data_IF_985095766227
#
_entry.id   IF_985095766227
#
_cell.length_a   1.000
_cell.length_b   1.000
_cell.length_c   1.000
_cell.angle_alpha   90.00
_cell.angle_beta   90.00
_cell.angle_gamma   90.00
#
_symmetry.space_group_name_H-M   'P 1'
#
loop_
_entity.id
_entity.type
_entity.pdbx_description
1 polymer ?
#
# COMPACT_ATOMS: atom_id res chain seq x y z
N UNK A 1 13.47 18.63 4.88
CA UNK A 1 12.50 18.66 4.80
C UNK A 1 12.49 16.89 4.07
N UNK A 2 11.56 15.92 4.28
CA UNK A 2 11.49 15.12 3.50
C UNK A 2 10.22 14.12 3.47
N UNK A 3 9.85 13.48 1.94
CA UNK A 3 8.80 12.44 1.92
C UNK A 3 8.92 11.27 2.30
N UNK A 4 8.23 10.20 2.97
CA UNK A 4 8.15 8.85 3.07
C UNK A 4 7.28 8.36 2.08
N UNK A 5 7.63 7.20 1.47
CA UNK A 5 6.76 6.26 0.79
C UNK A 5 7.14 4.74 1.51
N UNK A 6 5.93 4.32 1.98
CA UNK A 6 6.35 2.45 2.79
C UNK A 6 4.83 1.81 1.63
N UNK A 7 4.85 0.55 1.73
CA UNK A 7 3.79 -0.22 1.05
C UNK A 7 4.00 -1.63 1.54
N UNK A 8 2.95 -2.23 1.26
CA UNK A 8 3.24 -4.04 1.61
C UNK A 8 4.00 -4.60 2.78
N UNK A 9 2.97 -3.96 4.04
CA UNK A 9 3.24 -3.93 5.07
C UNK A 9 2.88 -5.25 5.82
N UNK A 10 2.15 -5.58 5.54
CA UNK A 10 1.01 -6.76 5.54
C UNK A 10 0.64 -6.88 6.98
N UNK A 11 0.28 -5.90 7.87
CA UNK A 11 0.33 -5.84 9.29
C UNK A 11 -1.16 -7.22 9.93
N UNK A 12 -0.51 -7.93 10.98
CA UNK A 12 -1.27 -9.26 10.65
C UNK A 12 -1.19 -9.68 12.50
N UNK A 13 -2.14 -10.38 13.09
CA UNK A 13 -1.63 -10.30 14.70
C UNK A 13 -1.26 -11.94 14.55
N UNK A 14 -0.74 -12.67 13.52
CA UNK A 14 0.13 -13.93 13.09
C UNK A 14 1.90 -13.23 12.75
N UNK A 15 2.41 -11.66 12.98
CA UNK A 15 3.12 -11.30 12.27
C UNK A 15 3.51 -10.40 13.21
N UNK A 16 3.77 -10.78 14.31
CA UNK A 16 4.12 -9.53 16.23
C UNK A 16 5.05 -8.61 15.92
N UNK A 17 6.27 -9.37 15.02
CA UNK A 17 7.68 -8.75 14.93
C UNK A 17 7.55 -7.39 14.04
N UNK A 18 6.61 -7.43 12.37
CA UNK A 18 6.49 -6.36 11.78
C UNK A 18 5.27 -5.66 12.24
N UNK A 19 4.22 -6.04 13.19
CA UNK A 19 3.27 -4.90 13.71
C UNK A 19 4.32 -4.23 14.61
N UNK A 20 5.27 -4.62 15.35
CA UNK A 20 5.95 -4.11 16.15
C UNK A 20 6.80 -2.70 15.94
N UNK A 21 7.55 -3.63 14.81
CA UNK A 21 8.85 -3.09 13.77
C UNK A 21 8.03 -1.81 12.96
N UNK A 22 6.52 -1.88 12.60
CA UNK A 22 5.90 -0.37 11.85
C UNK A 22 5.60 0.29 13.03
N UNK A 23 5.25 -0.01 14.01
CA UNK A 23 4.60 0.96 15.27
C UNK A 23 6.33 1.72 15.77
N UNK A 24 7.88 0.83 16.16
CA UNK A 24 8.41 1.35 15.87
C UNK A 24 8.85 2.78 15.15
N UNK A 25 8.59 2.21 13.56
CA UNK A 25 8.46 3.30 12.52
C UNK A 25 7.88 4.70 13.02
N UNK A 26 6.66 4.40 12.97
CA UNK A 26 5.66 5.30 13.36
C UNK A 26 6.29 6.12 14.76
N UNK A 27 7.20 5.72 15.13
CA UNK A 27 7.17 6.35 16.53
C UNK A 27 8.49 7.21 16.86
N UNK A 28 9.35 6.73 15.80
CA UNK A 28 10.10 7.93 15.68
C UNK A 28 10.68 9.54 15.25
N UNK A 29 11.38 9.75 16.14
CA UNK A 29 11.05 11.68 15.77
C UNK A 29 11.47 11.88 14.25
N UNK A 30 9.80 11.72 13.42
CA UNK A 30 9.89 12.56 12.29
C UNK A 30 10.10 14.23 12.30
N UNK A 31 10.66 15.01 12.99
CA UNK A 31 10.72 16.35 12.65
C UNK A 31 11.62 16.61 11.57
N UNK A 32 11.69 16.18 10.66
CA UNK A 32 11.91 16.68 9.09
C UNK A 32 10.99 16.33 7.87
N UNK A 33 9.82 14.63 8.81
CA UNK A 33 9.03 14.17 7.78
C UNK A 33 7.92 15.27 7.55
N UNK A 34 7.51 15.52 5.93
CA UNK A 34 6.36 16.66 5.64
C UNK A 34 5.57 15.70 5.66
N UNK A 35 5.47 14.03 4.80
CA UNK A 35 4.47 13.44 4.83
C UNK A 35 4.87 11.83 4.65
N UNK A 36 4.16 11.39 5.22
CA UNK A 36 3.90 9.33 4.53
C UNK A 36 3.05 9.13 3.94
N UNK A 37 3.14 8.57 2.94
CA UNK A 37 2.43 7.82 1.80
C UNK A 37 2.98 6.15 2.21
N UNK A 38 1.18 5.96 2.58
CA UNK A 38 0.97 3.95 2.72
C UNK A 38 0.52 3.62 0.81
N UNK A 39 1.46 2.97 0.13
CA UNK A 39 0.97 2.58 -0.93
C UNK A 39 0.29 1.31 -1.24
N UNK A 40 -1.01 1.34 -0.62
CA UNK A 40 -1.34 -0.12 0.15
C UNK A 40 -0.78 -1.34 0.85
N UNK A 41 -1.68 -2.23 0.71
CA UNK A 41 -1.50 -3.49 1.62
C UNK A 41 -0.44 -3.05 3.47
N UNK A 42 -1.45 -2.02 3.54
CA UNK A 42 -0.85 -2.09 5.33
C UNK A 42 -1.45 -2.80 5.80
N UNK A 43 -2.58 -3.68 5.35
CA UNK A 43 -2.98 -4.96 6.27
C UNK A 43 -3.06 -5.96 5.48
N UNK A 44 -2.65 -7.37 5.85
CA UNK A 44 -3.05 -8.59 5.56
C UNK A 44 -3.88 -8.77 4.88
N UNK A 45 -5.03 -8.30 5.99
CA UNK A 45 -6.28 -7.96 5.64
C UNK A 45 -7.08 -7.14 6.33
N UNK A 46 -7.56 -6.29 5.63
CA UNK A 46 -8.86 -5.41 6.20
C UNK A 46 -10.06 -5.44 5.96
N UNK A 47 -11.23 -5.82 7.35
CA UNK A 47 -12.69 -5.90 6.89
C UNK A 47 -13.89 -4.95 7.37
N UNK A 48 -12.90 -3.86 7.29
CA UNK A 48 -13.81 -2.94 7.36
C UNK A 48 -13.11 -1.89 8.87
N UNK A 49 -13.85 -0.82 8.78
CA UNK A 49 -13.02 -0.01 9.82
C UNK A 49 -13.68 -0.16 11.03
N UNK A 50 -14.67 -0.62 11.50
CA UNK A 50 -15.27 -0.99 12.81
C UNK A 50 -14.59 -2.74 13.59
N UNK A 51 -13.11 -2.80 12.64
CA UNK A 51 -12.34 -3.65 13.73
C UNK A 51 -12.26 -3.70 14.69
N UNK A 52 -12.40 -4.40 15.90
CA UNK A 52 -12.20 -3.84 17.25
C UNK A 52 -11.05 -4.72 17.73
N UNK A 53 -9.65 -5.33 16.46
CA UNK A 53 -8.79 -5.86 17.12
C UNK A 53 -8.14 -4.62 17.83
N UNK A 54 -7.53 -5.19 18.70
CA UNK A 54 -6.10 -4.48 19.21
C UNK A 54 -5.24 -3.74 18.01
N UNK A 55 -4.65 -5.11 17.60
CA UNK A 55 -3.81 -4.47 16.55
C UNK A 55 -4.43 -3.15 16.00
N UNK A 56 -5.68 -3.73 15.14
CA UNK A 56 -6.31 -2.17 14.08
C UNK A 56 -6.02 -0.92 14.90
N UNK A 57 -6.47 -1.37 16.40
CA UNK A 57 -6.71 -0.03 17.15
C UNK A 57 -5.40 0.78 17.58
N UNK A 58 -4.36 -0.02 17.61
CA UNK A 58 -3.16 0.29 17.65
C UNK A 58 -2.12 1.02 16.80
N UNK A 59 -2.36 0.30 15.49
CA UNK A 59 -2.08 1.09 14.61
C UNK A 59 -2.66 2.52 13.83
N UNK A 60 -4.15 2.32 14.54
CA UNK A 60 -4.93 3.64 14.18
C UNK A 60 -4.37 4.93 15.20
N UNK A 61 -4.02 4.52 16.34
CA UNK A 61 -3.58 5.20 17.26
C UNK A 61 -1.95 5.49 17.15
N UNK A 62 -1.50 5.38 16.37
CA UNK A 62 0.12 5.21 16.34
C UNK A 62 0.09 6.57 14.90
N UNK A 63 -0.83 5.71 14.27
CA UNK A 63 -0.94 6.74 13.22
C UNK A 63 -1.37 8.00 13.16
N UNK A 64 -2.62 8.33 13.99
CA UNK A 64 -2.89 9.62 14.47
C UNK A 64 -2.10 10.13 15.28
N UNK A 65 -1.36 9.93 15.93
CA UNK A 65 -0.48 10.22 17.06
C UNK A 65 0.92 10.88 15.91
N UNK A 66 0.95 10.79 15.03
CA UNK A 66 2.00 11.13 14.07
C UNK A 66 1.32 12.17 12.98
N UNK A 67 0.48 12.19 13.07
CA UNK A 67 -0.63 13.10 12.19
C UNK A 67 -0.87 14.36 13.16
N UNK A 68 -1.14 14.44 14.11
CA UNK A 68 -1.25 15.09 15.32
C UNK A 68 0.34 15.81 15.70
N UNK A 69 1.61 14.83 15.58
CA UNK A 69 2.74 15.56 15.28
C UNK A 69 3.07 16.86 13.97
N UNK A 70 1.62 16.97 13.26
CA UNK A 70 2.03 17.61 11.73
C UNK A 70 2.95 16.89 10.53
N UNK A 71 2.81 15.72 10.64
CA UNK A 71 3.27 14.75 9.03
C UNK A 71 1.71 14.45 8.22
N UNK A 72 1.74 14.51 6.87
CA UNK A 72 0.60 14.52 6.41
C UNK A 72 0.67 13.11 5.99
N UNK A 73 -0.45 11.86 6.24
CA UNK A 73 -0.65 10.72 5.94
C UNK A 73 -1.51 11.13 4.89
N UNK A 74 -0.55 10.12 4.08
CA UNK A 74 -1.88 9.42 2.83
C UNK A 74 -1.68 7.89 2.47
N UNK A 75 -2.68 7.44 2.44
CA UNK A 75 -3.14 6.06 2.34
C UNK A 75 -3.69 5.72 1.38
N UNK A 76 -3.00 5.09 0.12
CA UNK A 76 -3.92 4.08 -0.66
C UNK A 76 -4.25 2.47 -0.15
N UNK A 77 -5.73 2.51 -1.29
CA UNK A 77 -5.63 0.71 -0.87
C UNK A 77 -5.39 -0.11 -1.52
N UNK A 78 -4.40 -1.62 -1.20
CA UNK A 78 -4.07 -2.14 -1.80
C UNK A 78 -4.98 -3.45 -2.08
N UNK A 79 -5.27 -4.75 -2.29
CA UNK A 79 -5.79 -5.50 -2.84
C UNK A 79 -6.13 -6.54 -1.46
N UNK A 80 -5.04 -6.47 -0.50
CA UNK A 80 -5.30 -6.91 0.78
C UNK A 80 -6.49 -6.45 1.75
N UNK A 81 -6.19 -4.53 1.50
CA UNK A 81 -7.08 -3.56 2.45
C UNK A 81 -7.81 -2.93 1.91
N UNK A 82 -8.63 -3.15 0.59
CA UNK A 82 -9.24 -2.39 -0.26
C UNK A 82 -10.61 -2.18 0.67
N UNK A 83 -11.07 -2.35 1.54
CA UNK A 83 -12.20 -1.98 1.89
C UNK A 83 -11.71 -0.75 3.31
N UNK A 84 -10.47 -0.13 3.40
CA UNK A 84 -10.36 1.06 3.99
C UNK A 84 -10.87 2.28 3.91
N UNK A 85 -11.62 2.87 4.56
CA UNK A 85 -13.05 3.64 4.28
C UNK A 85 -12.54 4.85 5.19
N UNK A 86 -13.54 5.95 5.45
CA UNK A 86 -13.73 6.97 5.56
C UNK A 86 -13.58 7.14 7.34
N UNK A 87 -14.14 6.54 8.08
CA UNK A 87 -13.96 6.44 9.10
C UNK A 87 -12.49 6.00 9.63
N UNK A 88 -11.48 4.66 8.78
CA UNK A 88 -10.33 4.60 9.15
C UNK A 88 -9.14 6.23 9.14
N UNK A 89 -9.63 6.80 8.07
CA UNK A 89 -9.46 8.09 7.24
C UNK A 89 -9.36 9.43 8.30
N UNK A 90 -10.62 9.52 9.08
CA UNK A 90 -11.12 10.06 9.97
C UNK A 90 -10.18 9.80 11.66
N UNK A 91 -10.13 8.69 11.48
CA UNK A 91 -9.63 8.09 13.08
C UNK A 91 -8.04 8.56 13.09
N UNK A 92 -7.22 8.47 11.94
CA UNK A 92 -6.18 8.16 11.59
C UNK A 92 -5.33 9.67 11.30
N UNK A 93 -5.91 10.87 10.67
CA UNK A 93 -5.98 12.03 10.50
C UNK A 93 -5.19 11.63 9.01
N UNK A 94 -5.25 10.75 8.39
CA UNK A 94 -5.14 10.27 6.76
C UNK A 94 -5.86 10.56 5.58
N UNK A 95 -5.38 11.30 5.10
CA UNK A 95 -6.02 11.10 3.49
C UNK A 95 -6.04 9.87 2.60
N UNK A 96 -7.34 9.31 2.60
CA UNK A 96 -7.31 8.13 1.18
C UNK A 96 -6.91 8.77 -0.13
N UNK A 97 -6.22 8.23 -0.88
CA UNK A 97 -6.03 8.72 -1.88
C UNK A 97 -6.76 7.88 -3.25
N UNK A 98 -6.42 7.85 -4.37
CA UNK A 98 -7.36 7.27 -5.69
C UNK A 98 -6.25 6.39 -6.09
N UNK A 99 -6.15 5.62 -7.24
CA UNK A 99 -5.79 4.30 -6.93
C UNK A 99 -4.87 4.75 -7.93
N UNK A 100 -4.38 5.80 -8.65
CA UNK A 100 -3.81 6.61 -9.13
C UNK A 100 -3.68 8.00 -8.64
N UNK A 101 -2.48 8.82 -8.47
CA UNK A 101 -2.30 9.60 -7.69
C UNK A 101 -0.96 10.28 -8.04
N UNK A 102 -0.76 11.85 -8.63
CA UNK A 102 0.01 12.64 -8.81
C UNK A 102 0.73 13.66 -7.62
N UNK A 103 1.90 13.08 -7.44
CA UNK A 103 2.60 14.13 -6.25
C UNK A 103 3.71 14.80 -7.14
N UNK A 104 3.96 16.12 -6.44
CA UNK A 104 5.11 16.83 -6.64
C UNK A 104 5.89 17.22 -5.48
N UNK A 105 6.84 17.12 -4.92
CA UNK A 105 7.75 17.57 -4.46
C UNK A 105 9.31 17.61 -4.54
N UNK A 106 9.86 18.68 -4.14
CA UNK A 106 11.29 18.79 -4.32
C UNK A 106 11.60 19.03 -5.79
N UNK A 107 10.75 19.50 -6.82
CA UNK A 107 10.95 19.45 -8.07
C UNK A 107 10.34 18.11 -8.86
N UNK A 108 10.32 16.66 -8.23
CA UNK A 108 10.21 15.51 -8.69
C UNK A 108 8.37 15.86 -8.90
N UNK A 109 7.64 15.96 -10.05
CA UNK A 109 6.45 15.34 -10.20
C UNK A 109 6.54 13.54 -10.33
N UNK A 110 5.70 13.07 -9.99
CA UNK A 110 5.54 11.37 -9.85
C UNK A 110 4.23 10.79 -9.62
N UNK A 111 4.06 9.94 -10.42
CA UNK A 111 2.79 9.20 -9.68
C UNK A 111 3.33 8.06 -8.83
N UNK A 112 1.98 7.93 -8.08
CA UNK A 112 2.09 7.07 -7.01
C UNK A 112 0.82 6.19 -6.97
N UNK A 113 1.34 4.95 -6.99
CA UNK A 113 -0.20 3.86 -7.07
C UNK A 113 0.35 2.73 -6.26
N UNK A 114 -0.69 1.54 -5.71
CA UNK A 114 -0.48 0.55 -4.97
C UNK A 114 0.53 -0.68 -6.61
N UNK A 115 0.04 -0.44 -7.86
CA UNK A 115 0.44 -1.11 -8.69
C UNK A 115 -0.20 -2.64 -8.85
N UNK A 116 -0.97 -2.95 -8.20
CA UNK A 116 -1.99 -4.35 -8.67
C UNK A 116 -2.74 -3.90 -9.79
N UNK A 117 -3.30 -2.84 -10.28
CA UNK A 117 -3.93 -2.64 -11.48
C UNK A 117 -3.00 -2.45 -12.76
N UNK A 118 -1.11 -2.57 -12.64
CA UNK A 118 -0.20 -3.26 -13.99
C UNK A 118 -0.55 -4.43 -13.91
N UNK A 119 -0.42 -5.13 -13.17
CA UNK A 119 -1.04 -7.07 -13.24
C UNK A 119 -1.60 -7.28 -14.43
N UNK A 120 -1.83 -6.76 -15.62
CA UNK A 120 -3.18 -6.75 -16.65
C UNK A 120 -3.21 -8.26 -16.95
N UNK A 121 -1.71 -8.94 -17.07
CA UNK A 121 -1.78 -9.99 -17.55
C UNK A 121 -2.04 -11.35 -16.38
N UNK A 122 -2.37 -11.22 -15.65
CA UNK A 122 -3.26 -11.52 -14.55
C UNK A 122 -4.76 -11.65 -14.41
N UNK A 123 -5.59 -12.15 -15.74
CA UNK A 123 -6.48 -11.98 -15.74
C UNK A 123 -7.88 -12.44 -14.42
N UNK A 124 -7.67 -13.00 -14.17
CA UNK A 124 -8.15 -13.72 -12.85
C UNK A 124 -8.54 -12.62 -12.05
N UNK A 125 -7.29 -12.37 -11.77
CA UNK A 125 -6.86 -11.14 -10.76
C UNK A 125 -8.03 -10.06 -10.84
N UNK A 126 -7.78 -9.57 -12.07
CA UNK A 126 -8.21 -8.39 -13.00
C UNK A 126 -9.45 -8.26 -12.88
N UNK A 127 -10.31 -9.20 -13.15
CA UNK A 127 -11.57 -9.77 -12.62
C UNK A 127 -12.60 -9.76 -11.24
N UNK A 128 -10.79 -10.22 -10.25
CA UNK A 128 -11.56 -9.95 -9.42
C UNK A 128 -11.64 -8.72 -8.31
N UNK A 129 -10.79 -8.06 -8.74
CA UNK A 129 -10.40 -6.39 -8.70
C UNK A 129 -11.19 -5.47 -8.89
N UNK A 130 -11.89 -5.69 -10.33
CA UNK A 130 -13.22 -5.27 -10.88
C UNK A 130 -14.35 -4.96 -9.87
N UNK A 131 -15.01 -6.51 -9.33
CA UNK A 131 -15.71 -6.68 -8.74
C UNK A 131 -15.43 -6.66 -6.96
N UNK A 132 -13.96 -6.57 -6.83
CA UNK A 132 -14.11 -5.88 -5.45
C UNK A 132 -14.29 -4.54 -5.12
N UNK A 133 -13.83 -3.87 -6.07
CA UNK A 133 -13.45 -2.55 -5.93
C UNK A 133 -14.82 -2.19 -6.43
N UNK A 134 -16.07 -2.71 -6.77
CA UNK A 134 -17.18 -2.24 -7.55
C UNK A 134 -18.39 -1.69 -5.90
N UNK A 135 -18.45 -0.29 -6.28
CA UNK A 135 -19.36 0.29 -4.79
C UNK A 135 -20.44 -0.24 -4.41
N UNK A 136 -21.17 -1.23 -5.21
CA UNK A 136 -22.13 -1.84 -4.70
C UNK A 136 -22.29 -3.47 -3.88
N UNK A 137 -20.82 -4.02 -4.34
CA UNK A 137 -19.97 -5.07 -3.92
C UNK A 137 -19.65 -4.13 -2.55
N UNK A 138 -18.65 -3.38 -2.47
CA UNK A 138 -18.17 -2.76 -1.43
C UNK A 138 -19.13 -2.45 -0.23
N UNK A 139 -20.06 -2.05 -0.65
CA UNK A 139 -21.28 -1.49 0.33
C UNK A 139 -22.11 -3.01 0.76
N UNK A 140 -22.44 -3.85 -0.19
CA UNK A 140 -22.87 -5.53 0.72
C UNK A 140 -22.04 -5.73 1.61
N UNK A 141 -20.61 -5.93 1.13
CA UNK A 141 -19.56 -6.30 2.14
C UNK A 141 -19.51 -6.06 3.49
N UNK A 142 -19.33 -4.14 3.55
CA UNK A 142 -18.79 -3.70 4.72
C UNK A 142 -20.38 -3.66 5.70
N UNK A 143 -21.54 -3.96 5.08
CA UNK A 143 -23.00 -4.27 6.25
C UNK A 143 -22.34 -5.75 6.38
N UNK A 144 -22.06 -6.31 5.75
CA UNK A 144 -22.35 -7.71 7.13
C UNK A 144 -21.67 -7.83 7.78
N UNK A 145 -22.13 -8.70 8.80
CA UNK A 145 -21.68 -9.17 10.54
C UNK A 145 -20.27 -9.34 10.51
N UNK A 146 -19.66 -9.02 11.39
CA UNK A 146 -17.93 -8.96 11.40
C UNK A 146 -17.37 -10.14 11.11
N UNK A 147 -18.38 -11.67 11.53
CA UNK A 147 -18.06 -12.51 11.82
C UNK A 147 -17.92 -12.82 10.16
N UNK A 148 -19.00 -12.72 9.51
CA UNK A 148 -19.53 -13.18 8.16
C UNK A 148 -17.76 -12.07 7.58
N UNK A 149 -17.59 -11.07 7.68
CA UNK A 149 -16.71 -10.52 6.68
C UNK A 149 -15.32 -11.03 7.31
N UNK A 150 -15.15 -11.47 8.24
CA UNK A 150 -13.57 -12.73 8.85
C UNK A 150 -13.61 -13.72 8.14
N UNK A 151 -14.85 -14.29 8.04
CA UNK A 151 -14.84 -15.52 7.28
C UNK A 151 -14.56 -15.34 5.66
N UNK A 152 -15.10 -14.64 5.03
CA UNK A 152 -14.76 -14.21 3.35
C UNK A 152 -13.32 -13.81 3.30
N UNK A 153 -12.74 -12.81 4.32
CA UNK A 153 -11.26 -12.46 4.07
C UNK A 153 -10.25 -13.99 4.38
N UNK A 154 -10.60 -14.70 5.13
CA UNK A 154 -9.92 -16.45 5.43
C UNK A 154 -9.99 -16.62 3.86
N UNK A 155 -10.96 -16.91 3.88
CA UNK A 155 -10.91 -17.86 2.38
C UNK A 155 -10.34 -17.13 1.05
N UNK A 156 -10.61 -15.53 0.66
CA UNK A 156 -10.01 -15.03 -0.08
C UNK A 156 -8.35 -15.26 0.11
N UNK A 157 -7.62 -14.77 1.25
CA UNK A 157 -6.91 -15.47 1.37
C UNK A 157 -5.57 -16.63 1.33
N UNK A 158 -6.68 -18.36 1.74
CA UNK A 158 -6.51 -19.53 0.94
C UNK A 158 -6.53 -19.93 -0.36
N UNK A 159 -7.29 -18.97 -1.07
CA UNK A 159 -7.87 -18.79 -2.28
C UNK A 159 -6.18 -18.14 -3.93
N UNK A 160 -5.92 -17.09 -2.83
CA UNK A 160 -5.33 -16.19 -3.27
C UNK A 160 -3.73 -16.79 -3.39
N UNK A 161 -3.50 -17.96 -1.87
CA UNK A 161 -2.18 -18.48 -1.60
C UNK A 161 -2.49 -19.56 -2.13
N UNK A 162 -3.30 -20.11 -2.75
CA UNK A 162 -3.25 -21.38 -3.67
C UNK A 162 -3.47 -21.46 -5.13
N UNK A 163 -3.27 -20.34 -5.85
CA UNK A 163 -3.23 -19.16 -7.05
C UNK A 163 -2.23 -18.99 -7.12
N UNK A 164 -1.50 -18.43 -6.12
CA UNK A 164 -0.15 -17.77 -6.93
C UNK A 164 0.64 -19.13 -6.65
N UNK A 165 0.86 -19.89 -5.88
CA UNK A 165 1.80 -21.02 -6.01
C UNK A 165 1.74 -21.74 -7.07
N UNK A 166 0.78 -21.74 -7.91
CA UNK A 166 0.88 -22.12 -9.27
C UNK A 166 0.92 -21.44 -10.39
N UNK A 167 1.22 -20.16 -10.17
CA UNK A 167 1.32 -19.18 -11.10
C UNK A 167 2.96 -19.07 -11.55
N UNK A 168 3.00 -18.31 -13.01
CA UNK A 168 4.42 -18.35 -13.55
C UNK A 168 4.59 -16.46 -12.92
N UNK A 169 5.97 -16.56 -12.36
CA UNK A 169 6.25 -15.04 -11.63
C UNK A 169 5.91 -14.02 -12.30
N UNK A 170 6.67 -14.54 -13.83
CA UNK A 170 6.21 -13.56 -14.77
C UNK A 170 4.82 -12.80 -15.08
N UNK A 171 3.36 -13.72 -14.61
CA UNK A 171 2.19 -13.55 -14.57
C UNK A 171 1.72 -12.02 -13.60
N UNK A 172 2.34 -12.65 -12.25
CA UNK A 172 2.63 -11.60 -11.39
C UNK A 172 2.98 -10.31 -11.22
N UNK A 173 3.98 -10.05 -12.10
CA UNK A 173 4.34 -8.70 -12.47
C UNK A 173 3.41 -8.25 -13.21
N UNK A 174 4.30 -6.20 -13.28
CA UNK A 174 3.54 -5.30 -13.61
C UNK A 174 4.01 -6.04 -15.15
N UNK A 175 3.19 -5.62 -16.24
CA UNK A 175 2.69 -5.47 -17.74
C UNK A 175 3.69 -3.97 -18.17
N UNK A 176 4.66 -4.47 -19.01
CA UNK A 176 5.56 -2.92 -18.93
C UNK A 176 4.46 -1.94 -20.03
N UNK A 177 3.09 -2.57 -20.53
CA UNK A 177 2.93 -1.57 -22.18
C UNK A 177 1.84 -0.89 -20.53
N UNK A 178 1.21 -1.58 -19.79
CA UNK A 178 0.34 -0.89 -18.98
C UNK A 178 1.46 0.15 -17.77
N UNK A 179 2.43 -0.09 -17.57
CA UNK A 179 3.50 0.86 -17.01
C UNK A 179 3.72 2.08 -17.72
N UNK A 180 4.07 1.57 -19.18
CA UNK A 180 3.82 3.24 -20.31
C UNK A 180 2.41 4.13 -20.52
N UNK A 181 1.56 3.34 -20.40
CA UNK A 181 0.64 3.97 -20.62
C UNK A 181 -0.20 4.33 -19.57
N UNK A 182 -0.11 4.04 -18.09
CA UNK A 182 -0.22 5.05 -17.41
C UNK A 182 0.69 6.00 -16.94
N UNK A 183 2.01 5.99 -17.61
CA UNK A 183 2.91 7.29 -16.88
C UNK A 183 2.65 7.99 -17.80
N UNK A 184 2.47 7.54 -19.06
CA UNK A 184 2.00 8.46 -20.66
C UNK A 184 0.52 9.41 -20.28
N UNK A 185 -0.60 8.67 -19.79
CA UNK A 185 -1.84 8.87 -19.11
C UNK A 185 -1.02 10.60 -18.02
N UNK A 186 -0.63 10.52 -17.42
CA UNK A 186 -0.56 11.18 -16.65
C UNK A 186 0.52 11.96 -16.71
N UNK A 187 1.29 12.02 -17.91
CA UNK A 187 2.59 13.29 -18.08
C UNK A 187 3.67 13.13 -16.81
N UNK A 188 4.21 11.74 -16.72
CA UNK A 188 4.98 11.63 -15.30
C UNK A 188 6.07 10.85 -16.17
N UNK A 189 7.62 11.33 -15.56
CA UNK A 189 8.67 9.99 -15.96
C UNK A 189 9.06 9.39 -14.81
N UNK A 190 8.68 9.27 -14.08
CA UNK A 190 8.33 8.58 -12.48
C UNK A 190 7.43 8.24 -11.88
N UNK A 191 7.62 6.67 -11.81
CA UNK A 191 6.33 5.82 -11.50
C UNK A 191 6.81 5.28 -9.78
N UNK A 192 6.16 5.52 -8.88
CA UNK A 192 6.32 4.60 -7.94
C UNK A 192 5.28 3.89 -7.22
N UNK A 193 5.49 2.50 -7.16
CA UNK A 193 4.36 1.79 -6.59
C UNK A 193 5.07 0.22 -5.61
N UNK A 194 4.15 -0.43 -5.10
CA UNK A 194 4.42 -1.63 -4.45
C UNK A 194 3.71 -2.77 -4.96
N UNK A 195 3.40 -4.06 -4.41
CA UNK A 195 2.29 -4.96 -5.08
C UNK A 195 3.20 -6.44 -5.35
N UNK A 196 4.23 -5.91 -6.04
CA UNK A 196 5.05 -7.15 -6.49
C UNK A 196 6.21 -7.50 -5.89
N UNK A 197 6.94 -7.03 -4.28
CA UNK A 197 7.76 -7.43 -3.57
C UNK A 197 9.30 -7.38 -3.94
N UNK A 198 9.46 -7.03 -5.34
CA UNK A 198 10.65 -6.40 -6.09
C UNK A 198 11.45 -5.36 -5.73
N UNK A 199 12.05 -5.07 -4.77
CA UNK A 199 12.66 -4.25 -4.39
C UNK A 199 13.29 -3.58 -5.46
N UNK A 200 13.24 -2.70 -6.44
CA UNK A 200 14.26 -2.17 -7.34
C UNK A 200 13.87 -1.09 -8.05
N UNK A 201 15.05 -0.21 -9.23
CA UNK A 201 14.38 0.97 -9.79
C UNK A 201 15.08 0.32 -11.26
N UNK A 202 13.74 0.72 -11.75
CA UNK A 202 13.60 0.11 -13.48
C UNK A 202 13.85 1.45 -14.23
N UNK A 203 14.69 1.44 -15.48
CA UNK A 203 14.54 3.03 -16.02
C UNK A 203 14.47 2.06 -17.26
N UNK A 204 13.29 2.87 -18.00
CA UNK A 204 12.57 2.59 -18.96
C UNK A 204 12.43 3.50 -20.16
N UNK A 205 11.80 3.56 -20.99
CA UNK A 205 12.27 4.60 -22.60
C UNK A 205 11.68 5.61 -22.29
N UNK A 206 10.81 6.43 -21.08
CA UNK A 206 10.29 7.69 -20.62
C UNK A 206 10.17 7.87 -19.60
N UNK A 207 11.43 7.34 -18.76
CA UNK A 207 11.40 7.48 -17.36
C UNK A 207 12.13 6.24 -16.40
N UNK A 208 11.71 6.41 -15.16
CA UNK A 208 12.02 5.33 -14.51
C UNK A 208 10.68 4.63 -13.08
N UNK A 209 10.48 3.74 -13.03
CA UNK A 209 9.64 2.60 -12.25
C UNK A 209 10.76 2.37 -11.10
N UNK A 210 9.79 2.61 -10.11
CA UNK A 210 10.82 2.24 -9.02
C UNK A 210 9.01 1.62 -8.03
N UNK A 211 9.67 0.42 -7.71
CA UNK A 211 9.15 -1.00 -7.02
C UNK A 211 9.59 -0.83 -5.45
N UNK A 212 8.58 -0.37 -4.54
CA UNK A 212 8.92 -0.50 -2.68
C UNK A 212 9.04 -1.91 -2.13
N UNK A 213 9.94 -2.29 -1.51
CA UNK A 213 9.95 -3.53 -0.53
C UNK A 213 9.09 -3.67 0.24
N UNK A 214 8.73 -5.30 0.40
CA UNK A 214 7.48 -5.85 1.57
C UNK A 214 7.86 -5.39 3.00
N UNK A 215 7.17 -5.70 3.62
CA UNK A 215 7.92 -6.02 4.95
C UNK A 215 8.13 -6.96 5.20
N UNK A 216 8.80 -8.12 5.20
CA UNK A 216 8.98 -9.65 6.19
C UNK A 216 10.20 -9.77 6.64
N UNK A 217 11.32 -10.09 6.33
CA UNK A 217 12.64 -10.11 7.05
C UNK A 217 13.12 -8.75 7.06
N UNK A 218 13.13 -7.44 6.33
CA UNK A 218 13.27 -6.05 5.98
C UNK A 218 12.04 -5.49 6.31
N UNK A 219 11.94 -4.12 6.54
CA UNK A 219 11.18 -2.97 6.08
C UNK A 219 12.27 -2.42 5.81
N UNK A 220 10.81 -1.47 4.56
CA UNK A 220 11.79 -1.07 3.02
C UNK A 220 11.00 0.98 3.38
N UNK A 221 11.67 1.34 3.30
CA UNK A 221 11.53 3.06 3.30
C UNK A 221 11.68 3.38 1.84
N UNK A 222 11.08 4.48 0.91
CA UNK A 222 11.72 5.48 -0.06
C UNK A 222 11.62 6.48 0.53
N UNK A 223 12.90 7.61 0.90
CA UNK A 223 12.67 8.47 1.34
C UNK A 223 13.13 9.85 -0.69
N UNK A 224 12.01 10.83 0.00
CA UNK A 224 12.57 11.81 -1.32
C UNK A 224 12.47 12.79 -0.37
N UNK A 225 13.84 14.01 -0.34
CA UNK A 225 14.37 14.79 -0.64
C UNK A 225 14.97 15.57 -1.51
N UNK A 226 15.40 16.63 -1.32
CA UNK A 226 16.16 17.62 -1.91
C UNK A 226 17.72 17.36 -3.03
N UNK A 227 17.78 16.05 -1.80
CA UNK A 227 19.23 15.12 -2.85
C UNK A 227 18.25 13.90 -3.70
N UNK A 228 16.86 13.72 -3.87
CA UNK A 228 16.36 13.43 -4.60
C UNK A 228 15.84 11.81 -4.09
N UNK A 229 15.67 10.71 -4.61
CA UNK A 229 15.20 9.51 -3.83
C UNK A 229 16.02 8.63 -3.71
N UNK A 230 15.85 7.68 -2.25
CA UNK A 230 16.37 7.09 -2.05
C UNK A 230 15.88 5.81 -0.89
N UNK A 231 15.80 4.30 -1.25
CA UNK A 231 14.94 3.71 -1.16
C UNK A 231 16.37 2.73 0.33
N UNK A 232 15.98 2.74 1.26
CA UNK A 232 16.59 1.98 2.04
C UNK A 232 15.91 0.76 2.82
N UNK A 233 16.67 0.00 3.78
CA UNK A 233 15.49 -1.22 4.45
C UNK A 233 16.66 -0.88 5.62
N UNK A 234 15.83 -1.52 6.98
CA UNK A 234 16.23 -2.36 8.08
C UNK A 234 15.76 -3.61 8.41
N UNK A 235 16.44 -4.41 9.25
CA UNK A 235 15.91 -5.53 10.07
C UNK A 235 15.33 -5.36 10.95
N UNK A 236 13.93 -6.07 10.21
CA UNK A 236 12.84 -6.63 11.80
C UNK A 236 13.51 -7.92 12.25
N UNK A 237 13.02 -7.17 13.48
CA UNK A 237 13.61 -8.32 14.92
C UNK A 237 12.62 -8.68 16.02
#
# INVERSE_FOLDING_TARGET
MSVLFVSDIHLSPERPAIVRAFLDFLSQPHTETEALYILGDLFEAWIGDDDPSEMALNVKNALKALSEKGVKLYVQRGNRDFTLGKSFASQTGAQLLDDEHVIDYFGLTALVMHGDSLCTDDLDYQKFRRKSRHPIYLWCLIHLPLKIRQNIASNWRRQSAAANSNKASEIMDVNSQAVIEVMSKHNVSTLIHGHTHRPDTHQIDIGRRIVLGDWDQKGWCLTLNEQGLNQTSFTIV
#
